data_IF_911720615952
#
_entry.id   IF_911720615952
#
_cell.length_a   1.000
_cell.length_b   1.000
_cell.length_c   1.000
_cell.angle_alpha   90.00
_cell.angle_beta   90.00
_cell.angle_gamma   90.00
#
_symmetry.space_group_name_H-M   'P 1'
#
loop_
_entity.id
_entity.type
_entity.pdbx_description
1 polymer ?
#
# COMPACT_ATOMS: atom_id res chain seq x y z
N UNK A 1 -5.13 2.88 -24.80
CA UNK A 1 -6.04 3.71 -25.37
C UNK A 1 -5.34 4.34 -26.23
N UNK A 2 -3.99 4.77 -26.53
CA UNK A 2 -3.40 5.29 -27.40
C UNK A 2 -2.73 4.56 -28.44
N UNK A 3 -1.85 3.37 -28.30
CA UNK A 3 -1.38 2.01 -29.16
C UNK A 3 -3.14 1.68 -29.91
N UNK A 4 -3.99 1.64 -28.84
CA UNK A 4 -5.03 0.54 -30.01
C UNK A 4 -6.24 1.90 -30.69
N UNK A 5 -5.75 3.34 -30.55
CA UNK A 5 -6.14 4.54 -31.61
C UNK A 5 -5.30 4.15 -32.58
N UNK A 6 -4.05 4.12 -32.69
CA UNK A 6 -2.87 3.95 -33.38
C UNK A 6 -2.95 2.73 -34.45
N UNK A 7 -3.40 2.00 -33.69
CA UNK A 7 -3.63 0.31 -34.35
C UNK A 7 -4.99 0.32 -35.20
N UNK A 8 -5.88 1.17 -34.74
CA UNK A 8 -7.09 1.41 -35.38
C UNK A 8 -6.76 2.25 -36.69
N UNK A 9 -6.23 3.24 -36.50
CA UNK A 9 -5.76 4.30 -37.91
C UNK A 9 -4.86 3.74 -39.00
N UNK A 10 -3.96 3.12 -38.30
CA UNK A 10 -2.75 2.88 -38.64
C UNK A 10 -2.90 1.35 -39.53
N UNK A 11 -3.24 0.50 -38.75
CA UNK A 11 -3.46 -1.11 -39.32
C UNK A 11 -2.16 -1.40 -38.22
N UNK A 12 -1.13 -0.83 -37.69
CA UNK A 12 -0.16 -1.34 -37.17
C UNK A 12 -0.90 -2.57 -35.64
N UNK A 13 0.27 -3.76 -35.69
CA UNK A 13 -0.63 -4.54 -34.71
C UNK A 13 -0.54 -4.18 -33.12
N UNK A 14 -1.35 -4.52 -32.52
CA UNK A 14 -1.87 -4.24 -31.06
C UNK A 14 -1.36 -5.19 -30.04
N UNK A 15 -0.19 -4.60 -29.31
CA UNK A 15 1.07 -5.05 -28.48
C UNK A 15 0.61 -5.41 -27.24
N UNK A 16 -0.44 -4.79 -26.67
CA UNK A 16 -1.02 -4.44 -25.12
C UNK A 16 -1.40 -6.08 -24.82
N UNK A 17 -1.53 -6.08 -23.25
CA UNK A 17 -2.15 -7.47 -22.74
C UNK A 17 -3.89 -6.98 -22.95
N UNK A 18 -4.45 -7.90 -23.74
CA UNK A 18 -6.02 -7.80 -23.82
C UNK A 18 -6.88 -8.30 -22.74
N UNK A 19 -5.92 -9.38 -22.31
CA UNK A 19 -6.44 -10.42 -21.01
C UNK A 19 -5.93 -9.09 -19.65
N UNK A 20 -7.18 -8.86 -18.81
CA UNK A 20 -7.30 -7.73 -17.54
C UNK A 20 -5.83 -7.84 -16.90
N UNK A 21 -6.10 -9.55 -16.08
CA UNK A 21 -5.37 -10.38 -15.46
C UNK A 21 -3.87 -10.60 -15.77
N UNK A 22 -3.60 -10.38 -17.08
CA UNK A 22 -2.19 -10.31 -17.59
C UNK A 22 -1.32 -8.78 -17.79
N UNK A 23 -1.95 -8.04 -17.49
CA UNK A 23 -1.47 -6.36 -17.49
C UNK A 23 -0.78 -6.48 -16.28
N UNK A 24 0.23 -5.42 -16.22
CA UNK A 24 0.74 -5.45 -15.02
C UNK A 24 0.17 -4.65 -13.52
N UNK A 25 -0.80 -4.19 -13.81
CA UNK A 25 -2.09 -3.55 -13.00
C UNK A 25 -2.42 -4.74 -12.21
N UNK A 26 -3.14 -5.65 -13.43
CA UNK A 26 -4.01 -6.64 -12.86
C UNK A 26 -2.92 -8.17 -12.35
N UNK A 27 -1.90 -8.40 -12.17
CA UNK A 27 -0.79 -8.78 -11.89
C UNK A 27 -0.62 -8.78 -10.45
N UNK A 28 -0.73 -7.20 -10.52
CA UNK A 28 -0.55 -6.61 -9.25
C UNK A 28 -1.95 -6.85 -7.94
N UNK A 29 -3.18 -6.42 -8.87
CA UNK A 29 -4.05 -6.18 -8.56
C UNK A 29 -4.84 -7.52 -7.69
N UNK A 30 -4.67 -8.79 -8.21
CA UNK A 30 -5.00 -10.22 -7.76
C UNK A 30 -4.26 -10.78 -6.82
N UNK A 31 -3.43 -10.12 -6.19
CA UNK A 31 -2.21 -9.99 -5.33
C UNK A 31 -2.14 -9.59 -3.98
N UNK A 32 -2.71 -8.24 -4.29
CA UNK A 32 -2.51 -6.95 -3.14
C UNK A 32 -3.69 -7.11 -2.15
N UNK A 33 -3.01 -7.36 -0.87
CA UNK A 33 -4.27 -7.51 0.22
C UNK A 33 -3.82 -6.05 0.93
N UNK A 34 -4.82 -5.63 1.38
CA UNK A 34 -4.95 -4.20 2.66
C UNK A 34 -5.87 -4.55 3.63
N UNK A 35 -5.15 -3.84 5.03
CA UNK A 35 -6.00 -4.52 6.43
C UNK A 35 -7.28 -2.69 6.26
N UNK A 36 -6.99 -1.52 5.53
CA UNK A 36 -7.52 -0.20 5.00
C UNK A 36 -9.15 -0.46 3.93
N UNK A 37 -10.25 -0.67 5.32
CA UNK A 37 -11.39 -1.29 4.23
C UNK A 37 -11.74 0.07 3.30
N UNK A 38 -11.56 1.12 3.43
CA UNK A 38 -11.85 2.16 2.64
C UNK A 38 -10.65 1.81 1.05
N UNK A 39 -9.49 1.59 1.29
CA UNK A 39 -8.76 1.33 0.38
C UNK A 39 -9.06 -0.24 -0.53
N UNK A 40 -9.48 -1.10 0.39
CA UNK A 40 -9.99 -2.23 -0.33
C UNK A 40 -10.89 -1.98 -1.30
N UNK A 41 -12.41 -1.12 -0.56
CA UNK A 41 -13.90 -0.57 -1.48
C UNK A 41 -13.65 -0.03 -2.86
N UNK A 42 -12.30 1.21 -2.71
CA UNK A 42 -11.81 1.41 -4.05
C UNK A 42 -11.39 0.69 -4.64
N UNK A 43 -10.25 0.04 -4.43
CA UNK A 43 -9.73 -0.91 -4.62
C UNK A 43 -10.90 -2.00 -5.49
N UNK A 44 -11.45 -2.50 -5.18
CA UNK A 44 -12.71 -3.37 -5.54
C UNK A 44 -13.45 -2.58 -6.61
N UNK A 45 -13.91 -1.32 -6.97
CA UNK A 45 -14.19 -0.24 -7.86
C UNK A 45 -13.48 -0.61 -9.11
N UNK A 46 -12.37 -0.63 -9.32
CA UNK A 46 -11.67 -1.04 -10.30
C UNK A 46 -11.83 -2.00 -11.34
N UNK A 47 -12.52 -3.10 -10.81
CA UNK A 47 -12.28 -4.44 -11.64
C UNK A 47 -13.39 -4.11 -12.62
N UNK A 48 -14.72 -3.82 -12.56
CA UNK A 48 -15.81 -3.66 -14.01
C UNK A 48 -15.26 -2.74 -14.85
N UNK A 49 -14.44 -1.69 -14.43
CA UNK A 49 -14.40 -0.69 -15.66
C UNK A 49 -12.30 -1.18 -15.93
N UNK A 50 -12.26 -1.56 -15.70
CA UNK A 50 -10.71 -2.38 -15.77
C UNK A 50 -10.71 -3.58 -16.69
N UNK A 51 -11.68 -4.90 -16.63
CA UNK A 51 -12.18 -5.33 -17.31
C UNK A 51 -12.47 -5.22 -18.78
N UNK A 52 -13.47 -3.61 -18.70
CA UNK A 52 -14.96 -3.13 -19.73
C UNK A 52 -13.76 -2.59 -20.91
N UNK A 53 -12.57 -1.85 -20.30
CA UNK A 53 -11.05 -1.51 -20.90
C UNK A 53 -10.80 -2.59 -21.55
N UNK A 54 -10.57 -3.90 -21.42
CA UNK A 54 -9.71 -4.80 -21.61
C UNK A 54 -10.77 -5.46 -22.74
N UNK A 55 -11.94 -5.76 -22.36
CA UNK A 55 -13.16 -5.78 -23.57
C UNK A 55 -13.29 -5.49 -24.79
N UNK A 56 -13.20 -3.92 -24.46
CA UNK A 56 -13.43 -2.87 -25.47
C UNK A 56 -11.86 -3.42 -26.73
N UNK A 57 -10.75 -3.69 -26.15
CA UNK A 57 -9.70 -3.80 -27.11
C UNK A 57 -9.82 -4.55 -28.13
N UNK A 58 -10.59 -6.06 -27.79
CA UNK A 58 -11.06 -7.19 -28.48
C UNK A 58 -12.02 -6.54 -29.70
N UNK A 59 -13.41 -6.05 -28.82
CA UNK A 59 -13.89 -5.48 -29.69
C UNK A 59 -13.97 -4.43 -31.05
N UNK A 60 -12.60 -3.47 -30.38
CA UNK A 60 -12.39 -2.29 -31.26
C UNK A 60 -11.24 -3.11 -32.45
N UNK A 61 -10.33 -3.82 -32.03
CA UNK A 61 -9.69 -4.55 -33.14
C UNK A 61 -10.51 -5.12 -34.41
N UNK A 62 -11.57 -6.21 -33.79
CA UNK A 62 -12.62 -6.71 -34.51
C UNK A 62 -13.19 -6.02 -35.64
N UNK A 63 -14.08 -4.89 -35.16
CA UNK A 63 -14.64 -3.86 -36.14
C UNK A 63 -13.08 -3.28 -37.04
N UNK A 64 -11.91 -3.09 -36.65
CA UNK A 64 -11.06 -3.02 -37.85
C UNK A 64 -11.07 -3.72 -38.63
N UNK A 65 -10.69 -5.33 -38.05
CA UNK A 65 -10.91 -5.79 -39.70
C UNK A 65 -11.70 -6.39 -39.90
N UNK A 66 -12.99 -5.48 -39.82
CA UNK A 66 -14.05 -5.79 -40.72
C UNK A 66 -14.37 -4.88 -41.61
N UNK A 67 -13.12 -3.32 -41.39
CA UNK A 67 -13.42 -2.38 -42.22
C UNK A 67 -14.19 -1.14 -41.89
N UNK A 68 -14.32 -1.45 -40.58
CA UNK A 68 -15.64 -0.05 -39.58
C UNK A 68 -14.66 0.38 -38.88
N UNK A 69 -13.62 0.74 -39.06
CA UNK A 69 -12.80 2.05 -38.24
C UNK A 69 -13.63 3.05 -38.06
N UNK A 70 -14.36 3.76 -38.58
CA UNK A 70 -15.29 5.11 -38.37
C UNK A 70 -15.81 4.72 -37.05
N UNK A 71 -16.12 3.74 -37.12
CA UNK A 71 -17.37 3.41 -35.49
C UNK A 71 -16.48 2.94 -34.44
N UNK A 72 -15.29 2.22 -34.91
CA UNK A 72 -14.05 1.78 -33.88
C UNK A 72 -13.56 3.12 -33.07
N UNK A 73 -13.42 4.28 -33.88
CA UNK A 73 -13.09 5.20 -33.72
C UNK A 73 -14.17 5.84 -32.87
N UNK A 74 -15.52 6.43 -33.06
CA UNK A 74 -16.21 6.90 -32.48
C UNK A 74 -16.43 6.38 -30.45
N UNK A 75 -16.52 4.87 -30.61
CA UNK A 75 -16.80 3.61 -29.48
C UNK A 75 -15.10 3.86 -28.89
N UNK A 76 -14.43 4.18 -29.02
CA UNK A 76 -12.98 4.36 -28.49
C UNK A 76 -13.31 5.95 -27.89
N UNK A 77 -14.02 7.00 -28.51
CA UNK A 77 -13.66 8.30 -28.21
C UNK A 77 -14.46 8.32 -27.14
N UNK A 78 -15.62 7.33 -26.81
CA UNK A 78 -16.74 7.77 -25.95
C UNK A 78 -16.36 6.72 -24.96
N UNK A 79 -15.69 5.85 -24.52
CA UNK A 79 -15.16 4.84 -23.75
C UNK A 79 -13.83 5.48 -23.11
N UNK A 80 -13.23 6.29 -23.74
CA UNK A 80 -12.18 7.46 -23.54
C UNK A 80 -12.38 8.45 -22.54
N UNK A 81 -14.09 9.09 -22.95
CA UNK A 81 -14.54 9.99 -22.00
C UNK A 81 -15.64 9.78 -20.94
N UNK A 82 -15.61 8.18 -20.63
CA UNK A 82 -16.19 7.81 -19.55
C UNK A 82 -15.69 6.41 -18.96
N UNK A 83 -15.48 5.28 -19.45
CA UNK A 83 -14.60 4.23 -18.28
C UNK A 83 -13.59 4.35 -18.21
N UNK A 84 -12.38 5.24 -18.92
CA UNK A 84 -11.28 5.99 -18.77
C UNK A 84 -10.78 6.85 -17.99
N UNK A 85 -12.14 7.64 -17.92
CA UNK A 85 -11.75 8.83 -16.48
C UNK A 85 -12.46 8.18 -15.56
N UNK A 86 -13.26 7.37 -15.62
CA UNK A 86 -13.71 6.52 -13.83
C UNK A 86 -12.50 5.55 -13.54
N UNK A 87 -11.84 5.35 -14.41
CA UNK A 87 -10.12 4.30 -13.87
C UNK A 87 -9.62 5.40 -13.31
N UNK A 88 -9.41 6.88 -13.87
CA UNK A 88 -8.41 7.82 -13.63
C UNK A 88 -8.75 8.51 -12.20
N UNK A 89 -9.93 8.38 -11.95
CA UNK A 89 -10.73 8.99 -10.70
C UNK A 89 -10.56 8.25 -9.61
N UNK A 90 -10.45 6.48 -9.63
CA UNK A 90 -10.23 5.62 -9.06
C UNK A 90 -8.97 5.56 -8.69
N UNK A 91 -7.85 5.78 -9.71
CA UNK A 91 -6.70 6.04 -9.52
C UNK A 91 -6.51 7.02 -8.22
N UNK A 92 -7.14 7.99 -8.48
CA UNK A 92 -6.97 9.64 -7.39
C UNK A 92 -7.07 9.23 -6.35
N UNK A 93 -8.61 8.51 -6.10
CA UNK A 93 -8.93 8.41 -5.10
C UNK A 93 -8.28 7.02 -3.97
N UNK A 94 -7.45 6.28 -4.53
CA UNK A 94 -6.94 5.14 -4.29
C UNK A 94 -5.60 5.95 -3.29
N UNK A 95 -4.68 6.67 -3.97
CA UNK A 95 -3.91 7.65 -4.02
C UNK A 95 -4.26 8.56 -2.89
N UNK A 96 -4.93 9.40 -2.79
CA UNK A 96 -5.22 10.47 -1.83
C UNK A 96 -5.76 9.68 -0.35
N UNK A 97 -6.45 8.43 -0.34
CA UNK A 97 -6.55 7.39 0.68
C UNK A 97 -5.28 6.58 1.48
N UNK A 98 -4.55 6.51 0.35
CA UNK A 98 -2.86 5.85 0.82
C UNK A 98 -1.77 7.36 1.66
N UNK A 99 -2.03 8.17 0.55
CA UNK A 99 -1.67 9.33 1.56
C UNK A 99 -1.87 10.12 2.86
N UNK A 100 -3.44 9.63 2.93
CA UNK A 100 -4.30 10.39 4.01
C UNK A 100 -4.37 9.12 5.03
N UNK A 101 -3.56 7.93 5.02
CA UNK A 101 -3.31 7.12 5.93
C UNK A 101 -2.32 7.20 7.03
N UNK A 102 -1.32 7.31 5.88
CA UNK A 102 0.00 8.08 6.66
C UNK A 102 0.25 9.25 7.59
N UNK A 103 -0.66 9.46 7.70
CA UNK A 103 -0.71 10.86 8.77
C UNK A 103 -0.07 10.05 10.30
N UNK A 104 1.39 10.81 10.35
CA UNK A 104 2.18 10.58 10.87
C UNK A 104 1.36 11.06 12.47
N UNK A 105 1.25 10.27 13.17
CA UNK A 105 0.59 10.65 14.82
C UNK A 105 2.07 10.94 15.88
N UNK A 106 2.08 12.20 16.19
CA UNK A 106 3.10 12.54 17.43
C UNK A 106 2.46 11.75 18.81
N UNK A 107 3.02 11.01 19.53
CA UNK A 107 3.43 9.88 20.78
C UNK A 107 4.02 11.24 21.89
N UNK A 108 3.24 11.81 22.23
CA UNK A 108 3.85 12.20 23.54
C UNK A 108 4.20 11.31 24.80
N UNK A 109 4.95 11.29 25.18
CA UNK A 109 5.52 10.55 26.42
C UNK A 109 5.73 11.28 27.52
N UNK A 110 5.11 10.75 28.18
CA UNK A 110 5.17 11.99 30.05
C UNK A 110 5.37 11.12 31.10
N UNK A 111 5.80 11.35 32.30
CA UNK A 111 6.03 10.25 33.88
C UNK A 111 4.76 10.94 34.25
N UNK A 112 4.39 12.28 34.40
CA UNK A 112 3.06 13.11 35.69
C UNK A 112 2.12 13.33 34.35
N UNK A 113 1.89 13.10 33.09
CA UNK A 113 0.68 13.22 32.52
C UNK A 113 0.00 14.69 32.07
N UNK A 114 1.72 15.56 32.31
CA UNK A 114 1.51 17.04 31.84
C UNK A 114 2.90 17.36 31.03
N UNK A 115 3.82 16.65 31.35
CA UNK A 115 5.11 17.51 31.05
C UNK A 115 5.67 16.40 29.92
N UNK A 116 5.79 16.29 28.67
CA UNK A 116 6.32 15.92 27.67
C UNK A 116 7.88 15.60 27.85
N UNK A 117 7.96 14.39 27.92
CA UNK A 117 9.53 14.19 28.29
C UNK A 117 9.94 13.49 26.46
N UNK A 118 9.14 12.79 25.64
CA UNK A 118 9.63 12.12 24.46
C UNK A 118 8.26 12.53 23.64
N UNK A 119 9.10 12.90 22.27
CA UNK A 119 7.63 12.93 20.88
C UNK A 119 8.20 11.72 20.10
N UNK A 120 7.30 11.25 19.93
CA UNK A 120 7.65 9.41 19.24
C UNK A 120 6.78 9.99 17.92
N UNK A 121 7.77 10.39 16.64
CA UNK A 121 7.00 10.22 15.33
C UNK A 121 6.37 8.86 14.86
N UNK A 122 5.58 8.06 14.79
CA UNK A 122 4.55 7.04 14.23
C UNK A 122 3.69 7.25 13.58
N UNK A 123 3.76 5.97 12.36
CA UNK A 123 2.96 6.29 11.38
C UNK A 123 1.18 5.73 11.71
N UNK A 124 1.03 5.09 12.40
CA UNK A 124 -0.24 4.07 13.00
C UNK A 124 -0.22 4.01 14.32
N UNK A 125 -1.14 4.27 15.58
CA UNK A 125 -1.71 3.37 16.96
C UNK A 125 -2.64 2.25 16.37
N UNK A 126 -2.31 0.84 16.34
CA UNK A 126 -2.66 -0.35 15.71
C UNK A 126 -4.55 -0.53 17.26
N UNK A 127 -3.69 -0.99 18.64
CA UNK A 127 -4.36 -1.29 19.53
C UNK A 127 -3.85 -1.10 21.03
N UNK A 128 -4.49 -1.40 22.15
CA UNK A 128 -3.72 -1.57 23.01
C UNK A 128 -4.16 -2.91 23.53
N UNK A 129 -3.22 -4.05 23.49
CA UNK A 129 -2.88 -4.90 23.65
C UNK A 129 -2.50 -5.22 25.12
N UNK A 130 -3.36 -6.35 25.70
CA UNK A 130 -2.69 -7.08 26.98
C UNK A 130 -1.78 -8.29 26.85
N UNK A 131 -0.37 -7.90 27.26
CA UNK A 131 0.30 -9.54 27.60
C UNK A 131 0.33 -9.83 28.89
N UNK A 132 0.84 -11.50 29.11
CA UNK A 132 1.51 -11.82 30.11
C UNK A 132 3.03 -11.53 30.42
N UNK A 133 3.18 -12.54 31.35
CA UNK A 133 4.74 -12.13 31.63
C UNK A 133 5.65 -13.40 30.99
N UNK A 134 4.46 -14.31 30.86
CA UNK A 134 5.25 -15.82 29.98
C UNK A 134 5.34 -15.08 28.52
N UNK A 135 4.45 -14.20 28.05
CA UNK A 135 4.95 -14.26 26.35
C UNK A 135 6.23 -13.30 26.12
N UNK A 136 6.73 -12.81 27.13
CA UNK A 136 7.55 -12.01 26.89
C UNK A 136 9.31 -13.06 26.63
N UNK A 137 9.79 -12.83 25.98
CA UNK A 137 10.99 -13.18 25.47
C UNK A 137 12.22 -11.88 25.72
N UNK A 138 13.34 -11.98 26.37
CA UNK A 138 14.31 -11.07 26.53
C UNK A 138 15.27 -10.51 25.10
N UNK A 139 15.77 -9.38 25.24
CA UNK A 139 16.28 -9.51 23.73
C UNK A 139 17.73 -9.95 23.86
N UNK A 140 18.46 -10.16 25.57
CA UNK A 140 19.49 -10.85 25.73
C UNK A 140 19.44 -12.46 25.34
N UNK A 141 18.59 -12.83 25.19
CA UNK A 141 18.26 -14.42 24.58
C UNK A 141 18.14 -14.40 23.56
N UNK A 142 18.28 -15.74 22.81
CA UNK A 142 17.37 -16.15 21.12
C UNK A 142 18.23 -15.18 20.32
N UNK A 143 17.29 -15.20 19.12
CA UNK A 143 17.84 -14.71 17.77
C UNK A 143 18.01 -13.02 18.05
N UNK A 144 17.59 -12.42 18.87
CA UNK A 144 17.79 -11.10 19.42
C UNK A 144 18.91 -10.80 19.80
N UNK A 145 19.73 -11.05 20.02
CA UNK A 145 20.82 -11.29 20.93
C UNK A 145 21.99 -11.09 20.16
N UNK A 146 21.89 -11.30 18.90
CA UNK A 146 23.11 -10.47 17.77
C UNK A 146 22.74 -9.53 17.45
N UNK A 147 21.90 -8.68 18.17
CA UNK A 147 21.69 -7.22 17.44
C UNK A 147 22.11 -6.47 18.13
N UNK A 148 23.14 -6.38 18.94
CA UNK A 148 23.61 -5.83 20.06
C UNK A 148 23.27 -3.89 20.22
N UNK A 149 23.42 -3.50 18.71
CA UNK A 149 22.81 -2.29 18.60
C UNK A 149 22.25 -1.54 19.38
N UNK A 150 20.97 -2.19 19.49
CA UNK A 150 19.16 -2.40 20.08
C UNK A 150 19.36 -2.41 21.07
N UNK A 151 20.09 -3.88 21.88
CA UNK A 151 20.37 -3.72 23.35
C UNK A 151 19.94 -2.08 24.33
N UNK A 152 20.26 -1.30 24.19
CA UNK A 152 19.94 -0.28 25.38
C UNK A 152 18.45 0.33 24.93
N UNK A 153 17.69 -0.29 23.80
CA UNK A 153 16.49 0.46 23.80
C UNK A 153 15.22 -0.29 23.25
N UNK A 154 15.67 -1.61 23.36
CA UNK A 154 15.03 -3.00 23.50
C UNK A 154 15.11 -3.93 24.13
N UNK A 155 13.92 -4.04 25.18
CA UNK A 155 14.17 -5.29 26.07
C UNK A 155 14.10 -6.64 25.52
N UNK A 156 12.92 -6.10 24.95
CA UNK A 156 12.43 -8.18 23.85
C UNK A 156 11.46 -7.75 23.31
N UNK A 157 11.05 -9.28 22.95
CA UNK A 157 9.85 -9.55 22.10
C UNK A 157 8.78 -10.04 22.66
N UNK A 158 7.52 -9.54 22.51
CA UNK A 158 6.23 -10.70 23.25
C UNK A 158 5.48 -11.28 22.04
N UNK A 159 5.48 -12.14 22.12
CA UNK A 159 5.43 -13.21 21.30
C UNK A 159 3.72 -14.21 21.32
N UNK A 160 2.73 -14.36 20.57
CA UNK A 160 1.68 -15.09 20.95
C UNK A 160 1.14 -15.56 19.56
N UNK A 161 0.90 -16.68 19.73
CA UNK A 161 0.58 -18.00 18.22
C UNK A 161 -0.89 -17.16 17.45
N UNK A 162 -1.60 -15.97 18.21
CA UNK A 162 -2.89 -15.79 17.56
C UNK A 162 -2.77 -14.46 17.01
N UNK A 163 -1.64 -13.48 17.40
CA UNK A 163 -1.09 -12.18 17.66
C UNK A 163 0.31 -11.84 16.73
N UNK A 164 0.41 -10.43 16.03
CA UNK A 164 1.82 -10.17 15.49
C UNK A 164 2.87 -10.18 17.01
N UNK A 165 3.99 -9.92 16.50
CA UNK A 165 5.09 -9.91 17.17
C UNK A 165 5.12 -8.81 17.57
N UNK A 166 5.24 -8.51 19.01
CA UNK A 166 5.51 -6.92 19.22
C UNK A 166 6.51 -6.44 20.15
N UNK A 167 7.75 -5.62 19.29
CA UNK A 167 8.83 -5.18 20.19
C UNK A 167 8.69 -4.37 20.94
N UNK A 168 9.56 -4.94 22.37
CA UNK A 168 9.26 -3.96 23.71
C UNK A 168 10.58 -3.47 24.00
N UNK A 169 9.84 -1.67 23.60
CA UNK A 169 10.65 -0.53 24.06
C UNK A 169 10.64 0.04 25.31
N UNK A 170 12.03 -0.44 25.89
CA UNK A 170 11.93 0.59 27.95
C UNK A 170 12.19 2.01 27.20
N UNK A 171 11.50 2.96 27.61
CA UNK A 171 11.78 4.46 27.43
C UNK A 171 12.18 5.20 28.47
N UNK A 172 12.75 3.89 29.27
CA UNK A 172 13.53 4.33 30.41
C UNK A 172 15.14 4.23 30.18
N UNK A 173 15.30 3.45 29.08
CA UNK A 173 16.78 3.35 29.03
C UNK A 173 17.29 4.09 27.91
N UNK A 174 16.14 4.14 26.96
CA UNK A 174 16.25 5.65 25.88
C UNK A 174 16.79 7.15 26.45
N UNK A 175 16.65 7.21 28.10
CA UNK A 175 17.16 8.63 28.92
C UNK A 175 19.25 8.05 28.46
N UNK A 176 19.40 7.52 28.20
CA UNK A 176 21.28 7.03 27.81
C UNK A 176 21.55 7.52 26.67
N UNK A 177 20.44 8.04 25.76
CA UNK A 177 20.98 8.69 23.87
C UNK A 177 21.56 9.87 24.10
N UNK A 178 21.25 10.82 24.94
CA UNK A 178 22.13 12.18 24.89
C UNK A 178 23.09 11.71 25.40
N UNK A 179 23.77 10.68 26.43
CA UNK A 179 25.07 10.09 26.81
C UNK A 179 25.99 9.54 26.09
N UNK A 180 25.05 8.80 25.05
CA UNK A 180 25.60 7.88 23.82
C UNK A 180 26.40 8.45 22.66
N UNK A 181 25.29 9.42 22.51
CA UNK A 181 25.55 10.19 21.39
C UNK A 181 26.36 11.36 21.67
N UNK A 182 27.10 11.57 22.74
CA UNK A 182 27.77 12.53 23.61
C UNK A 182 29.21 11.93 23.30
N UNK A 183 29.31 10.52 23.48
CA UNK A 183 30.18 9.46 22.96
C UNK A 183 30.74 9.11 21.86
N UNK A 184 30.04 9.11 21.43
CA UNK A 184 29.94 9.13 19.35
C UNK A 184 30.57 10.85 19.03
N UNK A 185 30.36 11.84 19.10
CA UNK A 185 30.91 13.18 19.03
C UNK A 185 32.86 13.10 19.41
#
# INVERSE_FOLDING_TARGET
MNALEASIKTGVAFTKALNPDQCAFGKWYNKFETRDETLRDVLAAFDTPHRAIHALADKLLTLRDNDQESEALEILAHERATTLRRLRALFVRARDQIESGMRQVLLYVTLDGKTPRYALLIDEINDVINYSSSDFQSSNSGALSLIQKIEHVLEGIYTRNDLPDCLYFDINKMTDIDQLMAKVS
#
